data_IF_070960563419
#
_entry.id   IF_070960563419
#
_cell.length_a   1.000
_cell.length_b   1.000
_cell.length_c   1.000
_cell.angle_alpha   90.00
_cell.angle_beta   90.00
_cell.angle_gamma   90.00
#
_symmetry.space_group_name_H-M   'P 1'
#
loop_
_entity.id
_entity.type
_entity.pdbx_description
1 polymer ?
#
# COMPACT_ATOMS: atom_id res chain seq x y z
N UNK A 1 -29.10 -44.30 -18.23
CA UNK A 1 -29.17 -43.67 -16.99
C UNK A 1 -28.32 -42.76 -17.04
N UNK A 2 -27.91 -41.43 -17.28
CA UNK A 2 -27.24 -40.64 -17.56
C UNK A 2 -27.37 -39.82 -16.11
N UNK A 3 -26.72 -39.95 -14.92
CA UNK A 3 -26.57 -39.09 -13.88
C UNK A 3 -25.88 -37.74 -13.97
N UNK A 4 -26.41 -36.40 -14.00
CA UNK A 4 -25.43 -35.54 -14.64
C UNK A 4 -24.99 -34.96 -12.86
N UNK A 5 -23.78 -34.88 -12.60
CA UNK A 5 -22.96 -34.29 -11.63
C UNK A 5 -23.97 -32.83 -10.98
N UNK A 6 -23.79 -32.09 -11.66
CA UNK A 6 -24.48 -30.61 -11.08
C UNK A 6 -25.85 -30.05 -11.07
N UNK A 7 -26.31 -30.09 -10.26
CA UNK A 7 -27.26 -29.73 -9.85
C UNK A 7 -27.44 -27.91 -9.89
N UNK A 8 -27.71 -27.55 -10.67
CA UNK A 8 -27.15 -25.36 -10.63
C UNK A 8 -28.75 -25.34 -10.45
N UNK A 9 -29.66 -24.93 -8.95
CA UNK A 9 -30.31 -24.50 -8.77
C UNK A 9 -30.51 -22.89 -9.11
N UNK A 10 -31.40 -22.45 -10.26
CA UNK A 10 -31.50 -21.24 -10.25
C UNK A 10 -31.55 -20.00 -9.52
N UNK A 11 -31.45 -20.28 -8.14
CA UNK A 11 -31.80 -20.13 -6.87
C UNK A 11 -30.07 -19.13 -6.49
N UNK A 12 -29.31 -20.53 -6.34
CA UNK A 12 -27.59 -20.49 -6.28
C UNK A 12 -27.09 -19.93 -7.48
N UNK A 13 -27.49 -19.68 -8.63
CA UNK A 13 -27.01 -18.70 -9.56
C UNK A 13 -27.68 -17.34 -9.37
N UNK A 14 -28.62 -16.72 -8.90
CA UNK A 14 -28.89 -15.64 -8.25
C UNK A 14 -27.75 -15.87 -7.33
N UNK A 15 -27.72 -16.11 -6.35
CA UNK A 15 -26.91 -15.61 -5.15
C UNK A 15 -25.41 -15.67 -5.60
N UNK A 16 -24.88 -16.45 -6.42
CA UNK A 16 -23.91 -16.10 -6.46
C UNK A 16 -23.40 -14.98 -7.66
N UNK A 17 -24.20 -14.39 -8.50
CA UNK A 17 -24.19 -13.44 -9.34
C UNK A 17 -24.26 -11.82 -8.26
N UNK A 18 -25.10 -12.51 -7.47
CA UNK A 18 -25.19 -10.99 -6.29
C UNK A 18 -23.97 -10.82 -5.90
N UNK A 19 -23.30 -11.72 -4.96
CA UNK A 19 -21.67 -11.80 -4.70
C UNK A 19 -20.94 -11.22 -5.30
N UNK A 20 -21.11 -11.89 -6.59
CA UNK A 20 -19.97 -11.11 -7.84
C UNK A 20 -19.95 -9.78 -8.12
N UNK A 21 -21.13 -9.51 -7.93
CA UNK A 21 -21.53 -8.05 -8.41
C UNK A 21 -21.16 -6.94 -6.93
N UNK A 22 -21.57 -7.56 -5.85
CA UNK A 22 -20.96 -6.67 -4.34
C UNK A 22 -19.50 -7.02 -4.09
N UNK A 23 -18.87 -7.66 -4.62
CA UNK A 23 -17.22 -7.89 -4.73
C UNK A 23 -16.74 -7.21 -5.75
N UNK A 24 -17.19 -6.78 -7.46
CA UNK A 24 -16.65 -6.05 -8.10
C UNK A 24 -17.21 -4.36 -7.65
N UNK A 25 -17.88 -4.01 -6.98
CA UNK A 25 -18.55 -3.17 -6.80
C UNK A 25 -17.50 -1.96 -5.84
N UNK A 26 -17.34 -3.61 -4.94
CA UNK A 26 -16.90 -3.14 -3.67
C UNK A 26 -14.59 -2.77 -4.20
N UNK A 27 -14.63 -3.97 -5.20
CA UNK A 27 -13.39 -3.62 -5.90
C UNK A 27 -13.00 -2.47 -6.47
N UNK A 28 -13.78 -1.75 -7.42
CA UNK A 28 -14.17 -0.54 -8.04
C UNK A 28 -14.01 0.55 -6.87
N UNK A 29 -14.75 0.76 -5.89
CA UNK A 29 -14.64 1.61 -4.86
C UNK A 29 -13.23 1.55 -3.96
N UNK A 30 -12.45 0.60 -3.88
CA UNK A 30 -11.53 0.19 -3.57
C UNK A 30 -10.32 1.43 -4.31
N UNK A 31 -10.54 0.98 -5.63
CA UNK A 31 -10.08 1.52 -6.90
C UNK A 31 -10.02 3.34 -6.61
N UNK A 32 -11.14 3.56 -6.36
CA UNK A 32 -11.35 4.80 -6.92
C UNK A 32 -11.22 5.60 -6.07
N UNK A 33 -11.20 4.77 -4.50
CA UNK A 33 -10.97 5.66 -3.45
C UNK A 33 -9.52 5.89 -3.08
N UNK A 34 -8.65 5.03 -3.62
CA UNK A 34 -7.11 5.31 -3.61
C UNK A 34 -6.62 6.21 -4.55
N UNK A 35 -6.92 7.87 -3.76
CA UNK A 35 -6.08 9.17 -4.28
C UNK A 35 -4.88 8.81 -3.88
N UNK A 36 -4.33 9.66 -5.28
CA UNK A 36 -2.53 10.26 -5.18
C UNK A 36 -2.55 10.99 -3.46
N UNK A 37 -3.23 11.30 -2.92
CA UNK A 37 -2.99 12.01 -1.88
C UNK A 37 -2.89 10.85 -0.06
N UNK A 38 -3.49 9.31 -1.13
CA UNK A 38 -3.31 8.66 0.32
C UNK A 38 -1.93 7.78 0.18
N UNK A 39 -1.15 8.12 -1.00
CA UNK A 39 0.28 7.85 -1.12
C UNK A 39 0.95 8.56 -0.56
N UNK A 40 1.36 8.22 0.81
CA UNK A 40 2.20 9.49 1.82
C UNK A 40 3.57 8.82 1.17
N UNK A 41 3.88 9.44 0.37
CA UNK A 41 5.04 9.13 -0.29
C UNK A 41 6.12 10.26 0.53
N UNK A 42 7.49 9.09 1.36
CA UNK A 42 8.53 10.16 1.96
C UNK A 42 7.88 10.88 3.34
N UNK A 43 7.02 9.89 4.03
CA UNK A 43 6.21 10.60 5.21
C UNK A 43 7.23 10.23 6.40
N UNK A 44 8.20 9.36 6.13
CA UNK A 44 8.85 9.31 7.77
C UNK A 44 9.38 10.20 7.92
N UNK A 45 9.61 10.61 9.72
CA UNK A 45 9.81 12.13 10.25
C UNK A 45 11.36 12.53 9.88
N UNK A 46 11.71 13.32 9.26
CA UNK A 46 12.95 13.97 9.11
C UNK A 46 12.90 15.40 8.82
N UNK A 47 14.42 15.52 8.97
CA UNK A 47 15.03 17.05 8.78
C UNK A 47 15.57 17.27 7.91
N UNK A 48 15.72 18.18 7.36
CA UNK A 48 16.76 18.71 6.12
C UNK A 48 18.05 19.54 7.13
N UNK A 49 19.11 18.58 6.65
CA UNK A 49 20.57 19.34 7.50
C UNK A 49 21.08 20.24 6.63
N UNK A 50 21.14 19.92 5.55
CA UNK A 50 21.53 20.63 4.38
C UNK A 50 21.00 20.92 2.93
N UNK A 51 21.07 21.92 2.39
CA UNK A 51 20.39 22.13 1.36
C UNK A 51 21.46 23.13 0.47
N UNK A 52 22.03 22.42 -0.68
CA UNK A 52 23.13 23.54 -1.36
C UNK A 52 22.51 22.81 -3.81
N UNK A 53 22.35 23.74 -4.14
CA UNK A 53 22.38 23.30 -5.48
C UNK A 53 21.70 21.92 -5.77
N UNK A 54 20.10 22.01 -5.80
CA UNK A 54 19.32 21.26 -5.75
C UNK A 54 19.46 19.80 -5.05
N UNK A 55 20.88 19.84 -4.30
CA UNK A 55 21.08 18.80 -3.43
C UNK A 55 20.09 18.84 -2.09
N UNK A 56 19.66 17.67 -1.47
CA UNK A 56 19.03 17.68 0.19
C UNK A 56 19.53 16.94 1.04
N UNK A 57 20.08 17.11 1.82
CA UNK A 57 20.57 15.62 2.80
C UNK A 57 19.71 15.90 4.13
N UNK A 58 18.70 14.91 4.26
CA UNK A 58 18.18 14.17 4.88
C UNK A 58 18.47 13.56 6.30
N UNK A 59 18.23 14.11 7.54
CA UNK A 59 18.46 12.89 8.92
C UNK A 59 17.15 12.49 9.56
N UNK A 60 17.35 11.64 9.64
CA UNK A 60 15.92 11.19 10.04
C UNK A 60 15.94 10.88 11.38
N UNK A 61 15.21 10.76 11.89
CA UNK A 61 14.32 10.42 13.36
C UNK A 61 14.41 9.20 13.92
N UNK A 62 15.53 8.66 15.22
CA UNK A 62 15.80 7.85 15.98
C UNK A 62 14.54 7.35 15.98
N UNK A 63 14.06 5.98 15.48
CA UNK A 63 13.15 4.69 16.22
C UNK A 63 12.71 4.12 17.46
N UNK A 64 14.62 4.20 17.61
CA UNK A 64 14.84 3.41 18.44
C UNK A 64 15.40 4.25 19.42
N UNK A 65 16.58 3.37 21.19
CA UNK A 65 16.42 4.27 22.28
C UNK A 65 18.16 4.67 21.72
N UNK A 66 18.31 6.12 22.01
CA UNK A 66 19.71 6.51 21.74
C UNK A 66 21.12 5.14 22.18
N UNK A 67 20.81 4.38 23.26
CA UNK A 67 21.95 3.34 23.32
C UNK A 67 21.78 2.37 22.37
N UNK A 68 21.36 2.24 21.34
CA UNK A 68 21.04 1.11 20.30
C UNK A 68 21.62 2.18 18.47
N UNK A 69 22.04 3.38 18.85
CA UNK A 69 22.32 3.70 17.89
C UNK A 69 23.74 3.72 17.62
N UNK A 70 24.44 3.18 16.25
CA UNK A 70 25.53 3.06 15.76
C UNK A 70 25.56 4.09 15.70
N UNK A 71 27.14 4.08 16.49
CA UNK A 71 27.99 5.43 16.52
C UNK A 71 28.62 6.36 15.30
N UNK A 72 28.83 5.25 14.03
CA UNK A 72 29.22 5.89 12.74
C UNK A 72 27.54 5.60 12.03
N UNK A 73 27.25 6.85 11.09
CA UNK A 73 26.04 7.01 10.68
C UNK A 73 25.91 6.09 8.98
N UNK A 74 25.08 6.18 8.51
CA UNK A 74 24.69 5.47 7.15
C UNK A 74 24.20 6.66 5.92
N UNK A 75 25.22 7.18 4.99
CA UNK A 75 24.95 7.71 3.96
C UNK A 75 24.46 7.08 2.81
N UNK A 76 23.25 7.43 2.37
CA UNK A 76 22.37 6.78 1.33
C UNK A 76 22.30 8.03 -0.01
N UNK A 77 23.11 7.62 -1.19
CA UNK A 77 22.97 8.41 -2.03
C UNK A 77 22.51 7.71 -3.50
N UNK A 78 21.10 7.87 -3.42
CA UNK A 78 20.27 7.33 -4.34
C UNK A 78 20.50 7.76 -5.76
N UNK A 79 20.37 6.95 -6.85
CA UNK A 79 21.05 6.97 -8.32
C UNK A 79 19.52 7.80 -8.90
N UNK A 80 19.64 8.89 -9.41
CA UNK A 80 18.86 9.74 -10.44
C UNK A 80 18.87 9.03 -11.94
#
# INVERSE_FOLDING_TARGET
MFSFPIQILPADVAEETAALNAKLAKGISNLTNLTDDDIDIGSTPKDVVFAQDGIKVYHYHPLVDQSTIVKTPLLIVPRC
#
